data_IF_126680829513
#
_entry.id   IF_126680829513
#
_cell.length_a   1.000
_cell.length_b   1.000
_cell.length_c   1.000
_cell.angle_alpha   90.00
_cell.angle_beta   90.00
_cell.angle_gamma   90.00
#
_symmetry.space_group_name_H-M   'P 1'
#
loop_
_entity.id
_entity.type
_entity.pdbx_description
1 polymer ?
#
# COMPACT_ATOMS: atom_id res chain seq x y z
N UNK A 1 -10.00 11.51 7.76
CA UNK A 1 -10.05 11.42 7.29
C UNK A 1 -11.47 10.68 7.06
N UNK A 2 -11.94 10.70 5.95
CA UNK A 2 -13.41 10.63 5.29
C UNK A 2 -13.15 9.13 4.29
N UNK A 3 -13.27 8.11 4.62
CA UNK A 3 -13.26 7.17 3.36
C UNK A 3 -14.67 7.07 2.83
N UNK A 4 -14.37 7.08 1.21
CA UNK A 4 -15.64 6.57 0.68
C UNK A 4 -15.98 5.13 0.70
N UNK A 5 -16.46 4.51 1.38
CA UNK A 5 -16.99 2.80 1.28
C UNK A 5 -18.24 2.50 0.87
N UNK A 6 -18.06 1.77 -0.05
CA UNK A 6 -19.08 1.22 -0.86
C UNK A 6 -18.96 -0.54 -1.08
N UNK A 7 -20.04 -1.38 -0.62
CA UNK A 7 -20.19 -2.26 -0.40
C UNK A 7 -18.89 -3.51 0.33
N UNK A 8 -18.37 -2.51 1.10
CA UNK A 8 -17.01 -2.94 1.50
C UNK A 8 -16.03 -2.60 0.87
N UNK A 9 -15.55 -1.93 -0.07
CA UNK A 9 -14.54 -1.70 -1.10
C UNK A 9 -14.12 -0.32 -0.39
N UNK A 10 -12.93 0.18 -0.35
CA UNK A 10 -12.42 1.47 -0.03
C UNK A 10 -11.87 2.31 -1.72
N UNK A 11 -12.77 3.18 -1.78
CA UNK A 11 -12.61 3.95 -3.15
C UNK A 11 -11.64 5.21 -2.62
N UNK A 12 -10.15 4.59 -3.20
CA UNK A 12 -9.09 5.73 -3.38
C UNK A 12 -9.38 6.41 -4.53
N UNK A 13 -8.71 8.11 -3.74
CA UNK A 13 -8.89 9.21 -4.85
C UNK A 13 -8.19 9.19 -6.31
N UNK A 14 -6.99 7.66 -6.27
CA UNK A 14 -6.78 7.35 -7.65
C UNK A 14 -7.85 6.29 -8.06
N UNK A 15 -6.99 5.31 -8.94
CA UNK A 15 -7.17 4.72 -9.88
C UNK A 15 -8.06 3.06 -9.34
N UNK A 16 -7.27 3.44 -8.10
CA UNK A 16 -7.04 1.75 -7.51
C UNK A 16 -8.56 1.75 -6.31
N UNK A 17 -9.30 0.30 -6.03
CA UNK A 17 -9.68 0.01 -4.78
C UNK A 17 -9.51 -1.04 -4.07
N UNK A 18 -9.51 -0.31 -2.69
CA UNK A 18 -9.16 -1.45 -1.84
C UNK A 18 -9.98 -2.54 -1.21
N UNK A 19 -10.39 -3.65 -1.65
CA UNK A 19 -11.28 -5.02 -1.02
C UNK A 19 -10.64 -5.58 0.53
N UNK A 20 -9.56 -5.41 0.89
CA UNK A 20 -8.78 -5.55 1.93
C UNK A 20 -7.34 -4.68 2.38
N UNK A 21 -7.18 -4.61 3.81
CA UNK A 21 -8.20 -4.58 5.01
C UNK A 21 -9.18 -3.91 5.06
N UNK A 22 -10.22 -3.69 5.90
CA UNK A 22 -10.95 -2.36 6.53
C UNK A 22 -10.10 -1.46 7.47
N UNK A 23 -10.33 -0.42 7.04
CA UNK A 23 -9.54 0.64 7.92
C UNK A 23 -9.65 0.69 9.60
N UNK A 24 -8.22 0.86 10.38
CA UNK A 24 -8.01 -0.21 11.21
C UNK A 24 -8.14 -1.19 11.90
N UNK A 25 -7.96 -1.72 10.73
CA UNK A 25 -8.01 -3.66 11.17
C UNK A 25 -6.83 -3.62 11.91
N UNK A 26 -7.07 -4.43 12.95
CA UNK A 26 -5.75 -5.26 13.72
C UNK A 26 -5.35 -6.57 12.54
N UNK A 27 -3.67 -6.20 12.59
CA UNK A 27 -3.39 -7.24 11.81
C UNK A 27 -2.08 -8.05 12.68
N UNK A 28 -1.02 -9.05 11.94
CA UNK A 28 -0.30 -9.63 12.15
C UNK A 28 -0.41 -11.12 11.34
N UNK A 29 0.08 -12.08 12.17
CA UNK A 29 0.20 -13.77 11.23
C UNK A 29 1.84 -13.25 10.04
N UNK A 30 1.80 -14.03 9.36
CA UNK A 30 2.80 -14.50 8.43
C UNK A 30 2.90 -12.70 7.75
N UNK A 31 2.22 -12.46 7.10
CA UNK A 31 2.06 -11.25 6.17
C UNK A 31 0.81 -10.41 6.52
N UNK A 32 1.30 -9.32 6.04
CA UNK A 32 0.46 -8.12 5.56
C UNK A 32 -0.20 -8.36 4.23
N UNK A 33 -1.44 -8.50 4.29
CA UNK A 33 -2.23 -8.74 3.09
C UNK A 33 -2.68 -7.82 2.73
N UNK A 34 -2.91 -7.40 1.50
CA UNK A 34 -3.70 -6.26 0.73
C UNK A 34 -4.20 -6.51 -0.54
N UNK A 35 -5.81 -6.53 -0.73
CA UNK A 35 -6.15 -6.62 -2.04
C UNK A 35 -6.44 -5.30 -2.67
N UNK A 36 -6.44 -5.18 -3.89
CA UNK A 36 -6.64 -4.25 -4.13
C UNK A 36 -7.25 -4.58 -5.95
N UNK A 37 -8.09 -3.62 -6.26
CA UNK A 37 -8.97 -3.61 -7.99
C UNK A 37 -8.03 -2.68 -8.20
N UNK A 38 -7.38 -2.99 -9.43
CA UNK A 38 -7.09 -2.30 -10.60
C UNK A 38 -7.80 -1.82 -11.61
N UNK A 39 -9.39 -2.40 -11.99
CA UNK A 39 -10.42 -2.00 -12.62
C UNK A 39 -11.09 -0.84 -12.58
N UNK A 40 -11.37 -0.29 -11.91
CA UNK A 40 -11.72 1.04 -11.34
C UNK A 40 -13.43 0.33 -11.72
N UNK A 41 -13.59 -0.50 -10.80
CA UNK A 41 -15.24 -0.95 -10.72
C UNK A 41 -15.61 -1.54 -11.89
N UNK A 42 -14.83 -2.51 -12.70
CA UNK A 42 -15.05 -2.74 -14.22
C UNK A 42 -14.84 -2.15 -14.90
N UNK A 43 -14.67 -0.42 -14.99
CA UNK A 43 -14.79 0.43 -15.88
C UNK A 43 -13.79 1.12 -16.59
N UNK A 44 -12.75 0.19 -16.33
CA UNK A 44 -10.75 0.37 -16.82
C UNK A 44 -10.53 -0.94 -17.70
N UNK A 45 -10.05 -0.64 -19.05
CA UNK A 45 -9.77 -2.40 -19.52
C UNK A 45 -8.39 -2.56 -18.70
N UNK A 46 -8.39 -3.90 -18.41
CA UNK A 46 -6.97 -5.11 -18.65
C UNK A 46 -5.94 -4.72 -19.02
N UNK A 47 -6.23 -4.14 -20.59
CA UNK A 47 -5.11 -4.52 -20.93
C UNK A 47 -5.51 -2.85 -22.00
N UNK A 48 -5.36 -1.84 -21.29
CA UNK A 48 -4.85 -0.62 -21.77
C UNK A 48 -4.15 -0.49 -22.75
N UNK A 49 -4.55 0.28 -24.03
CA UNK A 49 -4.15 0.91 -25.41
C UNK A 49 -2.79 1.60 -24.96
N UNK A 50 -1.54 1.95 -24.99
CA UNK A 50 -0.58 2.92 -24.40
C UNK A 50 -1.13 4.08 -24.97
N UNK A 51 -1.88 4.53 -25.75
CA UNK A 51 -2.44 5.98 -25.52
C UNK A 51 -4.21 5.72 -25.02
N UNK A 52 -4.56 5.23 -24.06
CA UNK A 52 -5.30 5.35 -22.79
C UNK A 52 -5.56 6.72 -22.59
N UNK A 53 -6.99 6.97 -22.83
CA UNK A 53 -7.00 7.91 -21.99
C UNK A 53 -6.90 8.33 -20.20
N UNK A 54 -7.26 6.75 -20.19
CA UNK A 54 -6.91 6.62 -18.39
C UNK A 54 -6.88 4.94 -18.22
N UNK A 55 -5.48 5.13 -17.62
CA UNK A 55 -4.40 3.89 -17.27
C UNK A 55 -3.77 4.32 -16.06
N UNK A 56 -3.07 3.45 -15.56
CA UNK A 56 -2.45 3.59 -14.49
C UNK A 56 -0.96 3.22 -15.12
N UNK A 57 -0.15 3.97 -14.67
CA UNK A 57 1.19 4.06 -14.91
C UNK A 57 2.22 3.57 -13.77
N UNK A 58 1.83 3.67 -12.63
CA UNK A 58 2.60 2.67 -11.33
C UNK A 58 1.56 2.45 -10.04
N UNK A 59 2.00 1.76 -9.31
CA UNK A 59 0.89 1.61 -7.62
C UNK A 59 2.22 1.10 -6.84
N UNK A 60 2.70 1.82 -6.33
CA UNK A 60 3.56 1.08 -5.11
C UNK A 60 3.12 1.58 -3.70
N UNK A 61 3.55 1.05 -2.80
CA UNK A 61 2.75 0.69 -1.39
C UNK A 61 4.31 1.01 -0.14
N UNK A 62 3.57 1.70 0.65
CA UNK A 62 4.61 2.01 1.61
C UNK A 62 3.72 1.92 3.27
N UNK A 63 4.50 1.10 4.31
CA UNK A 63 4.09 0.94 5.49
C UNK A 63 4.23 2.01 6.66
N UNK A 64 3.92 3.24 6.98
CA UNK A 64 4.21 4.82 7.44
C UNK A 64 3.37 4.62 8.24
N UNK A 65 4.55 5.27 9.67
CA UNK A 65 3.59 5.44 10.83
C UNK A 65 4.40 6.51 11.64
N UNK A 66 3.63 7.68 11.74
CA UNK A 66 4.26 9.16 12.72
C UNK A 66 4.47 9.18 13.88
N UNK A 67 3.77 7.57 14.30
CA UNK A 67 4.02 7.82 16.31
C UNK A 67 5.53 7.03 16.34
N UNK A 68 5.82 5.47 15.10
CA UNK A 68 7.37 5.13 15.79
C UNK A 68 8.08 5.83 14.66
N UNK A 69 7.85 6.53 13.58
CA UNK A 69 8.89 7.13 13.13
C UNK A 69 9.48 6.29 11.82
N UNK A 70 8.30 5.07 11.47
CA UNK A 70 8.97 4.02 10.56
C UNK A 70 8.47 4.48 8.91
N UNK A 71 9.19 4.15 8.23
CA UNK A 71 8.41 3.63 6.78
C UNK A 71 9.54 2.52 5.99
N UNK A 72 8.13 1.40 5.99
CA UNK A 72 8.79 0.49 5.14
C UNK A 72 8.19 0.06 3.74
N UNK A 73 9.34 0.14 3.22
CA UNK A 73 8.23 -0.51 1.49
C UNK A 73 8.38 -1.91 1.63
N UNK A 74 7.10 -1.79 1.09
CA UNK A 74 6.10 -2.67 0.99
C UNK A 74 6.13 -3.21 -0.58
N UNK A 75 5.67 -2.33 -1.92
CA UNK A 75 6.49 -2.47 -3.51
C UNK A 75 6.79 -1.10 -3.65
N UNK A 76 7.38 -1.24 -4.70
CA UNK A 76 8.21 0.11 -5.17
C UNK A 76 8.16 0.15 -6.53
N UNK A 77 7.52 -1.16 -7.21
CA UNK A 77 7.34 -0.85 -8.74
C UNK A 77 8.55 -1.32 -9.03
N UNK A 78 9.56 -2.14 -8.76
CA UNK A 78 10.63 -3.35 -9.07
C UNK A 78 10.59 -4.39 -8.64
N UNK A 79 11.50 -5.25 -9.73
CA UNK A 79 11.74 -6.92 -9.31
C UNK A 79 12.43 -6.98 -8.21
N UNK A 80 12.15 -7.66 -6.80
CA UNK A 80 13.13 -7.76 -5.61
C UNK A 80 14.21 -8.69 -5.66
N UNK A 81 15.30 -8.48 -5.47
CA UNK A 81 16.54 -9.35 -5.80
C UNK A 81 16.65 -10.47 -4.77
N UNK A 82 16.04 -10.77 -4.00
CA UNK A 82 15.41 -11.79 -3.19
C UNK A 82 13.61 -11.77 -2.75
N UNK A 83 13.27 -12.90 -2.81
CA UNK A 83 11.67 -12.93 -2.78
C UNK A 83 11.19 -12.54 -1.89
N UNK A 84 11.81 -12.29 -0.73
CA UNK A 84 11.30 -11.91 0.52
C UNK A 84 11.88 -10.86 1.14
N UNK A 85 12.08 -9.61 0.33
CA UNK A 85 12.39 -8.17 0.52
C UNK A 85 11.21 -7.83 0.98
N UNK A 86 10.79 -7.23 -0.55
CA UNK A 86 9.28 -6.89 -0.77
C UNK A 86 8.84 -7.08 -1.72
N UNK A 87 7.57 -7.04 -1.96
CA UNK A 87 6.68 -7.36 -3.16
C UNK A 87 7.21 -7.21 -4.29
N UNK A 88 7.20 -7.31 -5.64
CA UNK A 88 7.26 -6.84 -7.08
C UNK A 88 6.49 -6.28 -7.34
N UNK A 89 6.20 -5.54 -8.95
CA UNK A 89 5.85 -4.64 -9.54
C UNK A 89 4.23 -4.99 -9.17
N UNK A 90 3.19 -4.26 -7.95
CA UNK A 90 1.64 -4.40 -7.93
C UNK A 90 0.59 -4.98 -9.27
N UNK A 91 0.98 -4.11 -10.08
CA UNK A 91 0.17 -4.10 -11.61
C UNK A 91 0.71 -5.42 -11.98
N UNK A 92 1.98 -5.83 -12.28
CA UNK A 92 1.81 -7.56 -12.52
C UNK A 92 1.54 -8.69 -11.49
N UNK A 93 1.23 -8.44 -10.53
CA UNK A 93 0.73 -9.71 -9.69
C UNK A 93 -0.89 -10.13 -10.27
N UNK A 94 -0.77 -11.65 -10.66
CA UNK A 94 -2.00 -12.33 -10.71
C UNK A 94 -2.50 -11.62 -12.21
N UNK A 95 -1.45 -11.67 -13.43
CA UNK A 95 -1.92 -10.78 -14.52
C UNK A 95 -3.24 -11.52 -15.00
N UNK A 96 -3.69 -12.46 -14.71
CA UNK A 96 -5.42 -12.84 -15.06
C UNK A 96 -6.43 -12.25 -14.41
N UNK A 97 -6.50 -11.76 -13.70
CA UNK A 97 -6.87 -11.01 -12.18
C UNK A 97 -7.01 -9.33 -12.36
N UNK A 98 -8.14 -8.43 -11.93
CA UNK A 98 -8.17 -7.29 -11.82
C UNK A 98 -7.92 -6.90 -10.36
N UNK A 99 -8.05 -7.92 -9.12
CA UNK A 99 -7.82 -8.18 -8.10
C UNK A 99 -6.58 -8.30 -7.76
N UNK A 100 -5.46 -7.71 -7.23
CA UNK A 100 -4.07 -7.61 -6.77
C UNK A 100 -3.59 -8.38 -5.59
N UNK A 101 -3.63 -9.24 -4.97
CA UNK A 101 -2.98 -9.92 -3.54
C UNK A 101 -1.57 -9.40 -3.29
N UNK A 102 -1.42 -8.68 -2.78
CA UNK A 102 -0.07 -7.79 -1.82
C UNK A 102 -0.14 -8.83 -0.65
N UNK A 103 1.30 -9.61 -1.02
CA UNK A 103 1.21 -10.69 0.35
C UNK A 103 2.73 -10.57 0.67
N UNK A 104 2.86 -8.98 1.79
CA UNK A 104 4.17 -8.47 2.11
C UNK A 104 4.79 -9.60 3.81
N UNK A 105 5.40 -10.15 3.97
CA UNK A 105 5.86 -10.92 4.94
C UNK A 105 6.36 -9.51 5.80
N UNK A 106 5.92 -9.55 6.90
CA UNK A 106 6.50 -9.06 8.51
C UNK A 106 7.73 -8.69 8.38
N UNK A 107 8.56 -7.77 8.39
CA UNK A 107 9.81 -8.07 8.62
C UNK A 107 10.02 -7.93 10.13
N UNK A 108 11.50 -8.82 10.56
CA UNK A 108 11.81 -8.79 12.13
C UNK A 108 11.46 -8.46 12.97
N UNK A 109 11.41 -6.63 12.77
CA UNK A 109 11.03 -5.74 14.23
C UNK A 109 9.54 -5.37 14.58
N UNK A 110 9.10 -6.52 13.69
CA UNK A 110 7.55 -6.54 13.96
C UNK A 110 6.86 -7.56 15.05
N UNK A 111 8.00 -8.71 15.19
CA UNK A 111 8.24 -10.22 15.94
C UNK A 111 7.27 -9.65 17.32
N UNK A 112 6.19 -10.71 17.82
CA UNK A 112 6.11 -10.05 19.10
C UNK A 112 4.37 -10.64 18.80
N UNK A 113 4.00 -10.74 20.35
CA UNK A 113 2.34 -10.21 20.59
C UNK A 113 1.36 -9.69 21.09
N UNK A 114 2.21 -8.34 20.51
CA UNK A 114 1.21 -7.20 21.69
C UNK A 114 1.28 -6.81 22.81
N UNK A 115 2.12 -7.39 23.71
CA UNK A 115 2.02 -6.99 25.04
C UNK A 115 3.56 -6.45 25.11
N UNK A 116 3.67 -5.34 25.79
CA UNK A 116 4.92 -4.85 26.36
C UNK A 116 6.19 -4.59 25.43
N UNK A 117 6.35 -5.01 24.42
CA UNK A 117 7.98 -4.83 23.82
C UNK A 117 8.38 -3.76 23.46
N UNK A 118 9.22 -3.10 24.67
CA UNK A 118 9.83 -1.88 24.10
C UNK A 118 10.56 -1.02 23.20
N UNK A 119 11.03 -2.71 22.37
CA UNK A 119 12.09 -2.29 21.24
C UNK A 119 11.14 -2.92 20.06
N UNK A 120 9.53 -3.26 20.03
CA UNK A 120 9.10 -3.52 18.77
C UNK A 120 8.48 -2.45 17.73
N UNK A 121 8.52 -2.83 16.94
CA UNK A 121 7.97 -1.63 15.70
C UNK A 121 6.33 -1.93 15.30
N UNK A 122 5.89 -2.24 16.28
CA UNK A 122 4.55 -2.34 16.27
C UNK A 122 3.45 -1.22 16.55
N UNK A 123 2.71 -1.13 15.96
CA UNK A 123 1.86 0.07 16.69
C UNK A 123 0.74 0.45 15.47
N UNK A 124 0.34 1.73 15.45
CA UNK A 124 -0.38 2.24 14.24
C UNK A 124 0.55 2.67 13.57
N UNK A 125 -0.11 2.69 12.36
CA UNK A 125 0.42 2.54 10.79
C UNK A 125 -0.58 2.63 9.94
N UNK A 126 -0.04 3.66 8.88
CA UNK A 126 -0.98 3.51 7.52
C UNK A 126 -0.34 2.74 6.28
N UNK A 127 -1.38 1.92 5.57
CA UNK A 127 -0.64 1.18 4.13
C UNK A 127 -0.73 2.61 3.19
N UNK A 128 0.57 3.26 3.07
CA UNK A 128 0.41 4.38 2.25
C UNK A 128 0.55 4.21 0.48
N UNK A 129 -0.58 4.16 -0.30
CA UNK A 129 -0.43 3.82 -1.58
C UNK A 129 -0.29 5.10 -2.16
N UNK A 130 0.63 4.67 -3.40
CA UNK A 130 1.48 5.80 -4.06
C UNK A 130 0.49 5.57 -5.31
N UNK A 131 0.06 5.63 -5.81
CA UNK A 131 -0.80 6.04 -7.37
C UNK A 131 -0.23 6.97 -8.27
N UNK A 132 0.57 6.43 -9.48
CA UNK A 132 0.87 7.43 -10.52
C UNK A 132 -0.27 6.65 -11.75
N UNK A 133 -1.15 7.99 -12.29
CA UNK A 133 -2.00 7.33 -13.33
C UNK A 133 -2.36 8.33 -14.21
N UNK A 134 -2.73 8.16 -15.33
CA UNK A 134 -3.80 8.88 -16.73
C UNK A 134 -5.08 9.03 -16.07
N UNK A 135 -5.98 10.21 -16.06
CA UNK A 135 -7.25 10.36 -16.30
C UNK A 135 -7.42 11.13 -17.22
N UNK A 136 -8.57 10.71 -18.23
CA UNK A 136 -9.11 11.98 -19.27
C UNK A 136 -7.80 12.45 -19.65
N UNK A 137 -7.04 11.78 -19.71
CA UNK A 137 -5.58 12.73 -20.72
C UNK A 137 -4.25 13.51 -19.87
N UNK A 138 -5.19 13.31 -18.63
CA UNK A 138 -4.12 14.03 -17.54
C UNK A 138 -3.57 13.39 -16.80
N UNK A 139 -2.03 13.73 -16.33
CA UNK A 139 -1.60 12.40 -15.77
C UNK A 139 -1.18 13.46 -14.08
N UNK A 140 -2.02 12.46 -13.51
CA UNK A 140 -1.95 12.73 -12.15
C UNK A 140 -1.14 11.89 -10.85
N UNK A 141 -0.85 12.15 -9.90
CA UNK A 141 -0.04 11.49 -8.12
C UNK A 141 -0.86 11.57 -7.24
N UNK A 142 -1.69 10.33 -6.62
CA UNK A 142 -2.09 10.93 -5.11
C UNK A 142 -1.15 10.07 -4.38
N UNK A 143 -1.08 10.42 -3.06
CA UNK A 143 -1.82 9.21 -1.90
C UNK A 143 -2.40 9.11 -1.23
N UNK A 144 -2.98 7.57 -1.20
CA UNK A 144 -3.67 7.38 0.20
C UNK A 144 -3.34 6.44 0.73
N UNK A 145 -3.60 6.93 2.17
CA UNK A 145 -3.25 6.41 3.50
C UNK A 145 -4.30 5.66 4.34
N UNK A 146 -4.54 4.16 4.64
CA UNK A 146 -5.37 3.36 5.32
C UNK A 146 -4.69 2.99 6.33
N UNK A 147 -5.36 3.64 7.47
CA UNK A 147 -4.93 3.35 8.67
C UNK A 147 -5.45 1.60 9.09
N UNK A 148 -4.31 1.25 9.77
CA UNK A 148 -4.06 -0.65 9.97
C UNK A 148 -3.40 -0.58 12.02
N UNK A 149 -3.89 -1.27 12.64
CA UNK A 149 -2.88 -1.66 13.87
C UNK A 149 -2.05 -2.77 13.89
N UNK A 150 -1.22 -2.81 14.37
CA UNK A 150 -0.21 -4.24 14.03
C UNK A 150 -0.53 -4.57 15.40
N UNK A 151 -1.21 -5.02 16.32
CA UNK A 151 -1.57 -5.91 17.43
C UNK A 151 -1.73 -6.80 17.15
N UNK A 152 -1.80 -7.97 16.27
CA UNK A 152 -2.12 -9.38 16.62
C UNK A 152 -0.48 -9.57 16.56
N UNK A 153 -0.33 -11.17 16.79
CA UNK A 153 0.78 -11.76 16.91
C UNK A 153 1.52 -12.06 15.99
N UNK A 154 2.77 -12.01 15.70
CA UNK A 154 3.74 -12.09 14.74
C UNK A 154 4.80 -13.36 15.20
N UNK A 155 4.74 -14.31 14.88
CA UNK A 155 5.61 -15.06 15.29
C UNK A 155 6.64 -15.26 14.46
N UNK A 156 7.99 -15.77 15.11
CA UNK A 156 9.65 -15.50 14.76
C UNK A 156 9.62 -16.76 13.08
N UNK A 157 10.35 -16.32 12.17
CA UNK A 157 10.49 -16.98 10.99
C UNK A 157 11.95 -16.44 10.50
N UNK A 158 12.65 -17.52 9.54
CA UNK A 158 13.57 -17.24 8.91
C UNK A 158 13.55 -16.76 7.45
N UNK A 159 12.38 -16.86 6.90
CA UNK A 159 12.16 -15.44 5.75
C UNK A 159 11.30 -14.21 6.20
N UNK A 160 11.85 -13.76 7.56
CA UNK A 160 11.74 -12.69 7.99
C UNK A 160 12.93 -11.76 7.90
N UNK A 161 13.26 -10.69 6.70
CA UNK A 161 13.90 -10.05 6.76
C UNK A 161 14.17 -8.85 7.80
N UNK A 162 15.72 -8.44 7.84
CA UNK A 162 15.93 -7.49 9.05
C UNK A 162 15.33 -6.09 8.38
N UNK A 163 14.65 -5.10 9.27
CA UNK A 163 13.82 -4.14 8.83
C UNK A 163 14.53 -3.32 8.54
N UNK A 164 16.29 -2.92 8.46
CA UNK A 164 17.16 -1.58 7.96
C UNK A 164 17.00 -2.32 6.34
N UNK A 165 16.56 -3.44 5.82
CA UNK A 165 16.51 -3.29 4.57
C UNK A 165 15.61 -2.78 3.70
N UNK A 166 14.25 -2.66 4.65
CA UNK A 166 13.05 -2.33 4.50
C UNK A 166 13.00 -0.77 4.48
N UNK A 167 13.41 -0.68 5.17
CA UNK A 167 13.32 0.97 6.14
C UNK A 167 13.58 2.38 5.00
N UNK A 168 12.60 3.07 5.01
CA UNK A 168 13.24 4.32 4.07
C UNK A 168 13.59 5.55 4.77
N UNK A 169 14.40 6.46 4.30
CA UNK A 169 14.27 7.76 5.27
C UNK A 169 13.04 8.71 5.37
N UNK A 170 12.59 9.47 5.89
CA UNK A 170 11.53 10.31 6.29
C UNK A 170 12.21 11.45 5.30
N UNK A 171 10.81 11.28 4.79
CA UNK A 171 11.04 13.12 3.54
C UNK A 171 10.60 13.96 4.78
N UNK A 172 10.86 15.34 4.80
CA UNK A 172 10.94 16.03 5.78
C UNK A 172 9.02 16.56 5.77
N UNK A 173 7.96 16.97 6.57
CA UNK A 173 6.79 17.05 6.05
C UNK A 173 6.64 18.10 4.95
N UNK A 174 7.77 19.21 5.11
CA UNK A 174 7.16 20.35 4.31
C UNK A 174 7.25 20.09 3.56
N UNK A 175 8.08 18.82 2.75
CA UNK A 175 7.89 18.31 1.41
C UNK A 175 7.05 18.06 0.73
N UNK A 176 6.19 17.21 1.66
CA UNK A 176 4.85 16.22 1.58
C UNK A 176 3.89 17.41 1.72
N UNK A 177 3.69 18.21 2.40
CA UNK A 177 2.67 19.58 2.60
C UNK A 177 2.84 20.47 0.98
N UNK A 178 4.08 20.63 0.89
CA UNK A 178 4.02 21.65 -0.47
C UNK A 178 3.26 20.98 -1.33
N UNK A 179 3.01 19.45 -2.00
CA UNK A 179 2.86 18.95 -2.62
C UNK A 179 1.55 18.17 -3.23
N UNK A 180 0.97 19.04 -1.98
CA UNK A 180 -1.20 18.79 -1.91
C UNK A 180 -1.76 19.23 -2.67
N UNK A 181 -2.22 18.89 -3.45
CA UNK A 181 -3.69 19.42 -4.22
C UNK A 181 -4.85 18.30 -4.10
N UNK A 182 -5.77 19.22 -4.81
CA UNK A 182 -7.23 18.67 -4.68
C UNK A 182 -7.80 17.97 -6.14
N UNK A 183 -7.78 16.31 -6.45
CA UNK A 183 -8.32 16.59 -7.60
C UNK A 183 -10.16 16.63 -7.85
N UNK A 184 -10.58 16.89 -9.42
CA UNK A 184 -11.71 17.42 -9.55
C UNK A 184 -12.93 16.78 -9.71
N UNK A 185 -12.09 15.24 -9.25
CA UNK A 185 -13.36 14.12 -8.74
C UNK A 185 -12.85 12.46 -8.57
N UNK A 186 -13.75 11.88 -8.75
CA UNK A 186 -13.56 10.13 -8.34
C UNK A 186 -12.89 9.62 -10.11
N UNK A 187 -11.86 9.37 -10.18
CA UNK A 187 -11.27 9.31 -11.91
C UNK A 187 -12.22 7.92 -12.42
N UNK A 188 -13.53 7.61 -12.01
CA UNK A 188 -14.36 6.67 -13.00
C UNK A 188 -15.64 7.06 -11.80
#
# INVERSE_FOLDING_TARGET
MNFTIVNGQIYTPGLAIVDAPQPYTPLGGDTLQVAIDISGDGQLSTSPKHNAATQFYDLTLFLTSTSTGKNFTISNGTTPAANNTYVGPVLDLEPSSTVKHVNWIWPACFVGSGEDDKDSARGDYNVSMHQSFRWEGTDYYTVFDLPISVSNSIGESDERVDCALLENEWVNWEVVAASNDSLPGQPW
#
